data_IF_445081976394
#
_entry.id   IF_445081976394
#
_cell.length_a   1.000
_cell.length_b   1.000
_cell.length_c   1.000
_cell.angle_alpha   90.00
_cell.angle_beta   90.00
_cell.angle_gamma   90.00
#
_symmetry.space_group_name_H-M   'P 1'
#
loop_
_entity.id
_entity.type
_entity.pdbx_description
1 polymer ?
#
# COMPACT_ATOMS: atom_id res chain seq x y z
N UNK A 1 18.46 -4.30 26.46
CA UNK A 1 17.82 -3.01 27.03
C UNK A 1 18.37 -1.92 26.96
N UNK A 2 18.35 -0.87 26.04
CA UNK A 2 19.17 0.47 25.48
C UNK A 2 18.61 1.62 25.93
N UNK A 3 19.29 1.65 26.88
CA UNK A 3 18.33 2.96 28.13
C UNK A 3 18.85 4.40 27.25
N UNK A 4 17.46 4.85 26.90
CA UNK A 4 18.05 6.19 26.05
C UNK A 4 17.18 7.23 26.98
N UNK A 5 17.73 8.53 27.56
CA UNK A 5 17.17 9.31 28.16
C UNK A 5 16.35 10.15 27.36
N UNK A 6 15.33 10.15 27.68
CA UNK A 6 14.19 10.59 26.70
C UNK A 6 13.99 11.80 26.75
N UNK A 7 14.60 12.85 26.27
CA UNK A 7 14.36 14.15 25.76
C UNK A 7 12.71 14.61 26.28
N UNK A 8 12.22 15.20 27.21
CA UNK A 8 10.98 15.50 27.46
C UNK A 8 10.43 16.67 26.98
N UNK A 9 9.37 16.29 26.17
CA UNK A 9 8.78 17.01 25.03
C UNK A 9 7.20 17.95 25.68
N UNK A 10 7.58 19.12 25.62
CA UNK A 10 6.35 20.15 26.46
C UNK A 10 5.57 19.69 25.63
N UNK A 11 5.35 19.69 24.13
CA UNK A 11 4.32 18.92 23.52
C UNK A 11 4.64 18.69 21.81
N UNK A 12 3.79 17.52 21.76
CA UNK A 12 4.01 16.31 20.32
C UNK A 12 3.29 16.40 19.84
N UNK A 13 2.88 17.19 18.53
CA UNK A 13 1.80 17.06 17.48
C UNK A 13 2.04 16.14 15.85
N UNK A 14 3.32 15.65 15.97
CA UNK A 14 3.45 14.79 15.03
C UNK A 14 3.77 13.53 15.01
N UNK A 15 2.71 12.20 14.54
CA UNK A 15 2.71 11.12 14.63
C UNK A 15 4.53 10.61 14.67
N UNK A 16 5.06 9.39 15.33
CA UNK A 16 6.01 8.62 15.60
C UNK A 16 6.12 7.24 15.77
N UNK A 17 7.22 6.76 15.39
CA UNK A 17 7.19 5.42 15.48
C UNK A 17 6.90 3.99 14.65
N UNK A 18 6.75 3.26 14.37
CA UNK A 18 6.83 2.34 13.68
C UNK A 18 5.27 2.30 13.14
N UNK A 19 5.06 2.51 11.60
CA UNK A 19 3.91 2.25 11.08
C UNK A 19 3.78 1.18 10.17
N UNK A 20 2.54 0.89 9.62
CA UNK A 20 2.08 -0.22 8.70
C UNK A 20 0.78 0.12 8.34
N UNK A 21 0.79 -0.29 6.88
CA UNK A 21 -0.75 0.09 5.93
C UNK A 21 -0.56 -1.23 5.05
N UNK A 22 -2.00 -1.76 4.81
CA UNK A 22 -2.19 -2.61 4.08
C UNK A 22 -3.92 -1.97 3.59
N UNK A 23 -3.34 -2.60 1.88
CA UNK A 23 -4.93 -1.99 1.18
C UNK A 23 -4.96 -2.79 0.41
N UNK A 24 -6.36 -3.28 -0.29
CA UNK A 24 -7.21 -3.90 -1.10
C UNK A 24 -6.78 -3.55 -2.40
N UNK A 25 -6.30 -3.76 -3.11
CA UNK A 25 -6.39 -3.50 -4.70
C UNK A 25 -7.87 -3.85 -5.84
N UNK A 26 -8.39 -3.08 -6.21
CA UNK A 26 -9.84 -3.61 -7.02
C UNK A 26 -9.18 -4.28 -8.04
N UNK A 27 -8.20 -4.71 -8.75
CA UNK A 27 -7.77 -5.41 -9.54
C UNK A 27 -6.45 -6.38 -9.16
N UNK A 28 -5.99 -7.17 -10.01
CA UNK A 28 -5.10 -7.79 -10.45
C UNK A 28 -3.91 -7.27 -10.95
N UNK A 29 -2.43 -7.44 -9.93
CA UNK A 29 -1.57 -6.61 -10.68
C UNK A 29 -0.37 -7.39 -10.84
N UNK A 30 0.64 -7.15 -11.80
CA UNK A 30 2.20 -7.55 -11.77
C UNK A 30 3.13 -7.04 -10.84
N UNK A 31 3.01 -7.86 -9.27
CA UNK A 31 3.54 -7.65 -8.34
C UNK A 31 5.30 -7.24 -8.56
N UNK A 32 5.93 -8.24 -9.22
CA UNK A 32 7.31 -8.32 -9.59
C UNK A 32 7.30 -7.25 -10.50
N UNK A 33 6.73 -6.33 -10.81
CA UNK A 33 6.83 -5.06 -11.66
C UNK A 33 6.54 -3.37 -11.24
N UNK A 34 7.07 -3.70 -9.59
CA UNK A 34 5.87 -2.79 -8.97
C UNK A 34 7.59 -1.80 -9.00
N UNK A 35 7.17 -0.57 -8.75
CA UNK A 35 8.09 0.54 -8.73
C UNK A 35 7.82 1.26 -7.68
N UNK A 36 8.56 1.53 -6.94
CA UNK A 36 8.57 2.86 -5.49
C UNK A 36 9.38 3.88 -5.83
N UNK A 37 9.03 5.43 -5.75
CA UNK A 37 9.58 6.25 -5.39
C UNK A 37 9.33 6.87 -4.22
N UNK A 38 10.51 7.88 -3.66
CA UNK A 38 10.07 8.36 -2.46
C UNK A 38 10.94 9.91 -2.27
N UNK A 39 10.33 10.78 -2.53
CA UNK A 39 10.45 12.21 -2.97
C UNK A 39 9.84 13.18 -1.92
N UNK A 40 10.26 14.32 -0.85
CA UNK A 40 9.75 15.10 -0.30
C UNK A 40 8.56 14.35 0.76
N UNK A 41 9.03 13.35 1.63
CA UNK A 41 8.10 12.70 2.53
C UNK A 41 6.99 12.33 1.84
N UNK A 42 6.67 11.96 0.68
CA UNK A 42 5.60 11.23 -0.03
C UNK A 42 6.38 9.90 -0.77
N UNK A 43 5.72 8.20 -0.11
CA UNK A 43 5.93 7.29 -1.22
C UNK A 43 5.21 6.97 -1.98
N UNK A 44 5.48 6.99 -3.40
CA UNK A 44 4.72 6.64 -4.51
C UNK A 44 4.70 5.66 -4.80
N UNK A 45 3.98 4.67 -5.32
CA UNK A 45 3.85 2.85 -5.40
C UNK A 45 3.44 2.95 -6.83
N UNK A 46 4.27 2.51 -7.69
CA UNK A 46 3.00 2.85 -9.17
C UNK A 46 3.17 0.75 -9.51
N UNK A 47 2.01 0.36 -9.29
CA UNK A 47 1.79 -1.33 -9.78
C UNK A 47 1.40 -1.25 -11.08
N UNK A 48 1.55 -1.61 -12.02
CA UNK A 48 1.30 -2.23 -13.08
C UNK A 48 -0.02 -3.08 -13.05
N UNK A 49 -1.33 -3.23 -14.05
CA UNK A 49 -2.19 -4.30 -14.17
C UNK A 49 -2.05 -5.13 -14.68
N UNK A 50 -2.27 -6.85 -14.39
CA UNK A 50 -2.22 -7.90 -15.27
C UNK A 50 -2.71 -7.77 -15.97
N UNK A 51 -3.06 -8.48 -17.09
CA UNK A 51 -3.39 -8.22 -18.35
C UNK A 51 -4.82 -9.10 -18.04
N UNK A 52 -5.69 -7.97 -17.97
CA UNK A 52 -7.02 -9.01 -18.43
C UNK A 52 -7.49 -10.10 -18.75
N UNK A 53 -7.97 -10.95 -18.48
CA UNK A 53 -8.47 -11.96 -19.92
C UNK A 53 -9.97 -11.50 -19.83
N UNK A 54 -10.32 -11.14 -21.48
CA UNK A 54 -11.64 -10.58 -22.11
C UNK A 54 -12.73 -11.08 -20.90
N UNK A 55 -14.02 -10.28 -20.21
CA UNK A 55 -14.85 -10.74 -19.52
C UNK A 55 -15.28 -12.02 -20.11
N UNK A 56 -15.45 -12.77 -19.18
CA UNK A 56 -16.10 -14.48 -19.73
C UNK A 56 -17.81 -14.12 -19.35
N UNK A 57 -18.70 -14.21 -20.83
CA UNK A 57 -20.02 -14.25 -20.86
C UNK A 57 -20.63 -15.56 -20.06
N UNK A 58 -21.05 -15.54 -18.70
CA UNK A 58 -22.01 -16.55 -17.92
C UNK A 58 -23.37 -16.67 -18.58
N UNK A 59 -23.95 -17.22 -19.43
CA UNK A 59 -24.93 -18.11 -19.70
C UNK A 59 -26.00 -18.30 -18.71
N UNK A 60 -27.02 -17.58 -18.18
CA UNK A 60 -28.02 -18.04 -17.38
C UNK A 60 -28.74 -19.14 -17.71
N UNK A 61 -28.87 -20.79 -18.02
CA UNK A 61 -30.23 -21.10 -18.39
C UNK A 61 -31.05 -21.01 -17.34
N UNK A 62 -32.41 -20.33 -17.49
CA UNK A 62 -33.33 -21.00 -16.73
C UNK A 62 -34.18 -22.35 -17.31
N UNK A 63 -35.05 -23.05 -16.16
CA UNK A 63 -36.08 -23.79 -16.34
C UNK A 63 -37.39 -23.40 -16.59
#
# INVERSE_FOLDING_TARGET
>A
ESETKEKAYHIREQRWGTFERSLILPTEVVADKAKADFENGILTITLPKAEEVKPKSISIKTK
#
